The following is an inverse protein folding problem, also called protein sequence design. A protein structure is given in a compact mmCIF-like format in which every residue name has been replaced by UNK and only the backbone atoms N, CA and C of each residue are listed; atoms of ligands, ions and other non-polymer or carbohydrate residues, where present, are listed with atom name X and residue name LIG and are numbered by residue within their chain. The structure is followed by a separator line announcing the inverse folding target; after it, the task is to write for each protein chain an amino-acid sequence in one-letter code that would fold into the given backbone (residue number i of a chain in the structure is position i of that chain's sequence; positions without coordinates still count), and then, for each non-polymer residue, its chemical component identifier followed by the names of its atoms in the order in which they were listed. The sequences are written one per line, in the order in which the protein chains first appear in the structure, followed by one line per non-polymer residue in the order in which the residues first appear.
data_IF_489330180114
#
_entry.id   IF_489330180114
#
_cell.length_a   1.000
_cell.length_b   1.000
_cell.length_c   1.000
_cell.angle_alpha   90.00
_cell.angle_beta   90.00
_cell.angle_gamma   90.00
#
_symmetry.space_group_name_H-M   'P 1'
#
loop_
_entity.id
_entity.type
_entity.pdbx_description
1 polymer ?
#
# COMPACT_ATOMS: atom_id res chain seq x y z
N UNK A 1 -23.36 -18.48 12.88
CA UNK A 1 -22.42 -17.77 12.33
C UNK A 1 -22.17 -16.70 12.16
N UNK A 2 -20.92 -15.84 12.12
CA UNK A 2 -21.08 -14.23 11.90
C UNK A 2 -20.89 -14.02 10.88
N UNK A 3 -20.91 -13.46 10.39
CA UNK A 3 -20.80 -12.86 8.55
C UNK A 3 -19.08 -11.53 8.64
N UNK A 4 -18.03 -12.16 8.06
CA UNK A 4 -16.68 -11.36 8.33
C UNK A 4 -17.16 -10.62 6.94
N UNK A 5 -17.05 -9.24 7.79
CA UNK A 5 -17.26 -8.12 6.47
C UNK A 5 -15.50 -7.62 6.21
N UNK A 6 -15.69 -6.99 5.15
CA UNK A 6 -14.16 -6.64 4.84
C UNK A 6 -14.30 -5.20 5.34
N UNK A 7 -13.34 -4.22 6.36
CA UNK A 7 -13.60 -3.23 6.18
C UNK A 7 -13.81 -1.83 5.27
N UNK A 8 -12.61 -2.13 4.74
CA UNK A 8 -12.89 -0.96 3.62
C UNK A 8 -13.42 -1.30 2.54
N UNK A 9 -13.96 -2.19 2.29
CA UNK A 9 -14.85 -2.21 1.38
C UNK A 9 -16.44 -2.70 1.29
N UNK A 10 -16.94 -2.34 2.72
CA UNK A 10 -17.82 -2.98 3.19
C UNK A 10 -18.60 -4.02 2.65
N UNK A 11 -18.06 -4.66 2.09
CA UNK A 11 -18.47 -5.99 1.41
C UNK A 11 -18.37 -6.99 2.52
N UNK A 12 -19.49 -7.91 2.17
CA UNK A 12 -19.37 -9.50 2.98
C UNK A 12 -18.09 -10.24 2.32
N UNK A 13 -17.56 -10.98 3.31
CA UNK A 13 -16.42 -11.74 2.23
C UNK A 13 -16.93 -12.69 1.25
N UNK A 14 -18.04 -13.39 1.32
CA UNK A 14 -18.49 -14.24 0.78
C UNK A 14 -18.59 -13.09 -1.21
N UNK A 15 -19.27 -12.65 -1.05
CA UNK A 15 -20.18 -11.38 -2.13
C UNK A 15 -18.30 -11.07 -3.09
N UNK A 16 -17.38 -10.61 -1.89
CA UNK A 16 -15.87 -10.35 -2.73
C UNK A 16 -15.87 -11.49 -3.85
N UNK A 17 -16.24 -12.69 -3.50
CA UNK A 17 -16.36 -14.01 -4.34
C UNK A 17 -16.79 -14.08 -5.57
N UNK A 18 -17.69 -13.02 -5.79
CA UNK A 18 -18.55 -12.79 -7.23
C UNK A 18 -17.10 -12.23 -8.38
N UNK A 19 -16.66 -13.80 -8.40
CA UNK A 19 -16.26 -13.95 -9.82
C UNK A 19 -15.55 -12.64 -10.50
N UNK A 20 -14.29 -12.97 -11.02
CA UNK A 20 -13.99 -12.49 -12.40
C UNK A 20 -13.38 -13.20 -13.14
N UNK A 21 -13.75 -14.57 -14.11
CA UNK A 21 -13.73 -15.68 -14.25
C UNK A 21 -14.01 -15.48 -15.91
N UNK A 22 -14.68 -14.01 -16.38
CA UNK A 22 -14.84 -14.19 -17.29
C UNK A 22 -13.56 -13.19 -17.82
N UNK A 23 -12.75 -12.30 -17.19
CA UNK A 23 -11.69 -11.91 -17.21
C UNK A 23 -10.09 -13.12 -17.37
N UNK A 24 -9.93 -13.73 -16.77
CA UNK A 24 -9.52 -14.42 -16.65
C UNK A 24 -9.63 -16.07 -18.07
N UNK A 25 -11.06 -16.13 -18.30
CA UNK A 25 -11.36 -16.70 -19.52
C UNK A 25 -11.01 -15.52 -20.81
N UNK A 26 -11.13 -14.57 -20.96
CA UNK A 26 -11.16 -13.96 -22.06
C UNK A 26 -9.18 -13.47 -22.62
N UNK A 27 -8.33 -14.24 -21.39
CA UNK A 27 -7.00 -13.93 -21.49
C UNK A 27 -6.55 -15.55 -21.65
N UNK A 28 -7.38 -16.36 -21.13
CA UNK A 28 -7.06 -17.83 -21.82
C UNK A 28 -6.94 -17.44 -23.27
N UNK A 29 -8.48 -17.10 -23.82
CA UNK A 29 -8.85 -17.18 -25.57
C UNK A 29 -7.67 -16.70 -25.88
N UNK A 30 -6.81 -15.24 -25.55
CA UNK A 30 -6.25 -14.63 -25.87
C UNK A 30 -4.91 -15.24 -26.10
N UNK A 31 -4.32 -15.31 -25.21
CA UNK A 31 -3.12 -15.78 -25.42
C UNK A 31 -2.68 -16.98 -24.00
N UNK A 32 -4.02 -17.86 -23.96
CA UNK A 32 -3.62 -19.10 -23.34
C UNK A 32 -2.86 -20.24 -24.14
N UNK A 33 -2.44 -21.51 -23.83
CA UNK A 33 -1.84 -22.86 -23.96
C UNK A 33 -2.66 -23.74 -23.34
N UNK A 34 -3.48 -24.64 -24.19
CA UNK A 34 -3.89 -25.62 -23.37
C UNK A 34 -3.20 -26.65 -22.68
N UNK A 35 -3.06 -27.28 -21.17
CA UNK A 35 -2.35 -27.87 -21.23
C UNK A 35 -2.69 -29.34 -20.71
N UNK A 36 -3.95 -29.30 -20.13
CA UNK A 36 -5.40 -30.40 -19.63
C UNK A 36 -6.28 -30.12 -18.64
N UNK A 37 -6.34 -30.79 -17.76
CA UNK A 37 -7.67 -30.15 -16.76
C UNK A 37 -7.62 -30.85 -15.42
N UNK A 38 -7.44 -30.30 -14.03
CA UNK A 38 -7.79 -30.76 -12.86
C UNK A 38 -8.80 -31.24 -12.51
N UNK A 39 -9.22 -31.97 -11.60
CA UNK A 39 -10.27 -32.78 -11.16
C UNK A 39 -11.51 -31.32 -10.13
N UNK A 40 -12.21 -31.77 -10.23
CA UNK A 40 -13.36 -30.37 -9.91
C UNK A 40 -12.82 -29.93 -8.50
N UNK A 41 -12.63 -30.56 -7.65
CA UNK A 41 -12.20 -30.31 -6.24
C UNK A 41 -10.83 -29.30 -6.34
N UNK A 42 -9.63 -29.71 -7.16
CA UNK A 42 -8.66 -29.02 -7.06
C UNK A 42 -8.59 -27.95 -8.07
N UNK A 43 -9.35 -27.50 -8.69
CA UNK A 43 -10.02 -26.82 -9.32
C UNK A 43 -10.51 -25.23 -9.03
N UNK A 44 -11.85 -25.97 -7.86
CA UNK A 44 -12.42 -25.34 -6.98
C UNK A 44 -11.25 -24.13 -5.93
N UNK A 45 -10.95 -25.43 -5.47
CA UNK A 45 -9.62 -24.68 -4.60
C UNK A 45 -8.16 -23.77 -4.99
N UNK A 46 -7.97 -24.27 -6.40
CA UNK A 46 -6.95 -23.33 -7.33
C UNK A 46 -7.22 -21.82 -7.66
N UNK A 47 -8.97 -22.05 -8.30
CA UNK A 47 -9.03 -21.20 -8.84
C UNK A 47 -9.56 -19.99 -7.00
N UNK A 48 -10.08 -20.27 -5.75
CA UNK A 48 -10.52 -19.67 -5.39
C UNK A 48 -8.73 -19.21 -4.76
N UNK A 49 -8.14 -19.97 -4.36
CA UNK A 49 -6.36 -19.46 -3.86
C UNK A 49 -6.07 -17.74 -4.99
N UNK A 50 -6.39 -18.21 -6.20
CA UNK A 50 -5.80 -17.37 -7.35
C UNK A 50 -6.76 -16.08 -6.80
N UNK A 51 -7.87 -16.08 -7.25
CA UNK A 51 -8.38 -14.89 -7.12
C UNK A 51 -8.26 -14.19 -5.24
N UNK A 52 -8.40 -14.67 -4.42
CA UNK A 52 -7.18 -14.09 -2.92
C UNK A 52 -5.93 -13.28 -3.15
N UNK A 53 -5.24 -14.04 -4.35
CA UNK A 53 -4.22 -13.54 -4.12
C UNK A 53 -3.94 -12.47 -5.08
N UNK A 54 -5.01 -12.31 -6.00
CA UNK A 54 -5.19 -10.90 -6.69
C UNK A 54 -5.98 -9.74 -5.66
N UNK A 55 -6.78 -10.28 -5.22
CA UNK A 55 -7.52 -9.24 -4.38
C UNK A 55 -7.10 -8.68 -3.79
N UNK A 56 -5.44 -9.65 -2.42
CA UNK A 56 -4.27 -9.25 -1.98
C UNK A 56 -3.56 -7.99 -2.30
N UNK A 57 -3.53 -8.67 -3.79
CA UNK A 57 -2.49 -7.83 -4.63
C UNK A 57 -3.10 -6.24 -4.87
N UNK A 58 -4.03 -6.31 -4.69
CA UNK A 58 -5.11 -5.14 -5.36
C UNK A 58 -4.88 -4.15 -4.14
N UNK A 59 -5.32 -4.95 -2.74
CA UNK A 59 -5.08 -4.39 -1.53
C UNK A 59 -3.90 -3.38 -1.25
N UNK A 60 -2.68 -4.48 -1.22
CA UNK A 60 -1.42 -3.74 -1.43
C UNK A 60 -1.16 -2.86 -2.19
N UNK A 61 -1.85 -2.62 -3.35
CA UNK A 61 -1.32 -1.42 -4.60
C UNK A 61 -2.30 -0.11 -3.89
N UNK A 62 -3.20 -0.24 -3.16
CA UNK A 62 -3.81 0.96 -2.80
C UNK A 62 -3.28 1.36 -1.47
N UNK A 63 -3.17 0.41 -0.92
CA UNK A 63 -2.12 1.05 0.57
C UNK A 63 -0.98 1.45 0.35
N UNK A 64 -0.07 1.74 -0.32
CA UNK A 64 0.91 1.85 -1.33
C UNK A 64 0.75 3.43 -1.75
N UNK A 65 -0.58 3.56 -2.59
CA UNK A 65 -0.71 4.95 -2.89
C UNK A 65 -1.27 5.86 -1.94
N UNK A 66 -2.19 5.56 -1.30
CA UNK A 66 -2.63 6.07 0.17
C UNK A 66 -0.91 6.48 1.18
N UNK A 67 -0.08 5.39 1.29
CA UNK A 67 1.23 5.88 1.81
C UNK A 67 2.11 7.01 1.20
N UNK A 68 1.65 6.78 -0.54
CA UNK A 68 2.27 7.74 -0.92
C UNK A 68 2.05 9.13 -1.02
N UNK A 69 0.28 9.06 -0.49
CA UNK A 69 -0.09 10.70 -0.48
C UNK A 69 0.36 11.26 0.46
N UNK A 70 0.05 10.26 1.74
CA UNK A 70 0.18 10.45 3.32
C UNK A 70 1.87 11.30 3.45
N UNK A 71 2.78 10.38 2.61
CA UNK A 71 4.09 10.85 2.08
C UNK A 71 4.92 12.57 1.74
N UNK A 72 3.87 12.51 0.95
CA UNK A 72 3.67 13.89 0.13
C UNK A 72 3.03 14.99 1.07
N UNK A 73 2.33 14.76 1.47
CA UNK A 73 1.22 16.04 2.28
C UNK A 73 2.34 15.95 3.61
N UNK A 74 2.90 14.79 4.47
CA UNK A 74 3.81 15.27 5.40
C UNK A 74 5.04 15.75 5.20
N UNK A 75 6.03 15.58 3.80
CA UNK A 75 7.01 16.78 2.84
C UNK A 75 6.80 17.64 2.78
N UNK A 76 5.53 17.79 2.60
CA UNK A 76 4.99 19.40 2.64
C UNK A 76 4.54 20.44 3.85
N UNK A 77 3.80 19.70 4.85
CA UNK A 77 4.31 20.45 6.28
C UNK A 77 5.49 20.24 6.79
N UNK A 78 6.32 19.66 6.87
CA UNK A 78 7.52 19.91 6.95
C UNK A 78 8.50 20.59 6.89
N UNK A 79 8.09 20.68 5.68
CA UNK A 79 8.85 22.12 4.95
C UNK A 79 8.02 23.38 5.17
N UNK A 80 6.83 23.71 5.26
CA UNK A 80 6.20 24.31 6.13
C UNK A 80 6.40 24.78 7.42
N UNK A 81 6.82 23.79 8.11
CA UNK A 81 7.37 24.21 9.74
C UNK A 81 8.51 24.32 10.03
N UNK A 82 9.62 24.18 8.94
CA UNK A 82 11.42 24.17 8.55
C UNK A 82 11.12 26.21 8.13
N UNK A 83 10.47 26.16 7.73
CA UNK A 83 10.53 28.14 7.05
C UNK A 83 9.59 28.89 7.97
N UNK A 84 8.81 28.05 8.80
CA UNK A 84 8.22 28.79 9.57
C UNK A 84 8.48 29.52 11.16
N UNK A 85 9.25 28.33 11.47
CA UNK A 85 10.27 28.49 12.56
C UNK A 85 11.54 28.45 12.11
N UNK A 86 12.00 29.44 11.14
CA UNK A 86 13.10 30.10 11.03
C UNK A 86 14.40 29.27 11.13
N UNK A 87 14.25 28.08 10.12
CA UNK A 87 15.45 27.11 10.57
C UNK A 87 16.67 27.67 10.13
N UNK A 88 16.73 28.30 8.63
CA UNK A 88 17.55 28.95 8.04
C UNK A 88 18.09 30.33 8.65
N UNK A 89 17.59 31.09 9.82
CA UNK A 89 17.41 31.98 10.47
C UNK A 89 18.34 31.81 11.78
N UNK A 90 18.29 30.53 12.31
CA UNK A 90 18.62 29.94 13.10
C UNK A 90 19.89 28.98 13.03
N UNK A 91 20.60 28.79 11.96
CA UNK A 91 21.88 28.05 11.12
C UNK A 91 21.62 26.77 10.77
N UNK A 92 20.24 26.28 10.97
CA UNK A 92 20.02 25.08 10.73
C UNK A 92 19.70 24.79 9.21
N UNK A 93 20.65 24.15 8.98
CA UNK A 93 20.40 23.53 7.07
C UNK A 93 19.25 22.28 7.16
N UNK A 94 18.43 22.20 6.47
CA UNK A 94 16.82 21.18 6.07
C UNK A 94 17.46 20.62 4.97
N UNK A 95 17.64 19.91 4.60
CA UNK A 95 17.45 19.09 3.40
C UNK A 95 16.75 17.66 3.64
N UNK A 96 15.89 16.98 2.93
CA UNK A 96 15.11 16.02 3.16
C UNK A 96 15.71 14.63 2.73
N UNK A 97 16.51 15.00 2.00
CA UNK A 97 17.87 13.76 1.67
C UNK A 97 18.45 12.98 2.36
N UNK A 98 19.32 13.52 3.28
CA UNK A 98 20.30 13.77 4.30
C UNK A 98 19.67 13.59 5.60
N UNK A 99 18.39 14.52 6.09
CA UNK A 99 17.66 14.97 7.24
C UNK A 99 16.05 14.53 7.26
N UNK A 100 15.79 14.14 8.86
CA UNK A 100 14.87 14.03 9.07
C UNK A 100 14.02 14.76 9.97
N UNK A 101 13.00 14.99 9.86
CA UNK A 101 12.62 15.66 10.83
C UNK A 101 11.44 15.16 11.70
N UNK A 102 11.68 15.42 13.23
CA UNK A 102 11.19 15.08 14.27
C UNK A 102 10.25 15.60 14.98
N UNK A 103 9.07 15.50 16.03
CA UNK A 103 8.07 16.52 16.66
C UNK A 103 8.07 15.20 17.93
N UNK A 104 8.42 15.89 18.85
CA UNK A 104 8.44 15.24 20.27
C UNK A 104 6.81 15.22 20.72
N UNK A 105 6.55 14.91 21.69
CA UNK A 105 5.14 14.82 22.65
C UNK A 105 4.71 15.99 22.72
N UNK A 106 5.87 17.01 23.61
CA UNK A 106 5.76 18.45 23.47
C UNK A 106 5.49 19.46 22.58
N UNK A 107 5.61 19.00 21.37
CA UNK A 107 5.48 20.16 19.75
C UNK A 107 6.79 20.48 19.98
N UNK A 108 8.11 19.80 20.30
CA UNK A 108 9.39 20.57 20.17
C UNK A 108 10.02 19.87 19.10
N UNK A 109 10.26 20.31 17.89
CA UNK A 109 10.62 20.47 16.16
C UNK A 109 12.19 19.46 16.59
N UNK A 110 12.37 19.01 15.97
CA UNK A 110 13.96 18.28 15.58
C UNK A 110 14.65 17.94 14.36
N UNK A 111 15.62 18.46 13.98
CA UNK A 111 16.16 18.37 11.99
C UNK A 111 17.57 17.10 13.19
N UNK A 112 17.20 15.98 12.58
CA UNK A 112 18.19 14.62 12.61
C UNK A 112 18.61 14.04 11.69
N UNK A 113 20.14 13.89 11.37
CA UNK A 113 20.53 13.22 10.50
C UNK A 113 20.15 11.97 10.01
N UNK A 114 19.64 11.57 8.68
CA UNK A 114 19.35 10.07 8.25
C UNK A 114 20.67 9.31 8.79
N UNK A 115 20.18 8.26 9.48
CA UNK A 115 21.36 7.08 9.69
C UNK A 115 21.90 6.46 8.16
N UNK A 116 23.42 6.95 8.38
CA UNK A 116 24.09 6.18 6.85
C UNK A 116 23.29 4.61 7.22
N UNK A 117 22.89 3.86 6.52
CA UNK A 117 22.46 2.88 6.79
C UNK A 117 21.31 2.36 7.26
N UNK A 118 20.26 1.94 5.97
CA UNK A 118 19.41 0.83 6.13
C UNK A 118 18.56 1.11 5.19
N UNK A 119 18.90 0.66 3.87
CA UNK A 119 18.57 -0.16 2.42
C UNK A 119 18.35 -1.35 2.57
N UNK A 120 16.88 -1.75 3.42
CA UNK A 120 16.66 -3.10 3.56
C UNK A 120 15.57 -3.91 2.54
#
# INVERSE_FOLDING_TARGET
MGKIFDFLSHKAQFELINHNFKHNDEIVEKHGKYIGVLTKQRTESLRQTIDMMEFMKKQVEQLMSEYEELRCGYEEMVMEAVNFLGAKDNIVEYDPEGWDFYVDVKGHCWVIKKAEGNRS
#
